data_IF_241252787541
#
_entry.id   IF_241252787541
#
_cell.length_a   1.000
_cell.length_b   1.000
_cell.length_c   1.000
_cell.angle_alpha   90.00
_cell.angle_beta   90.00
_cell.angle_gamma   90.00
#
_symmetry.space_group_name_H-M   'P 1'
#
loop_
_entity.id
_entity.type
_entity.pdbx_description
1 polymer ?
#
# COMPACT_ATOMS: atom_id res chain seq x y z
N UNK A 1 -8.87 13.83 -5.76
CA UNK A 1 -9.70 13.39 -4.90
C UNK A 1 -10.94 12.29 -5.34
N UNK A 2 -11.82 13.26 -6.36
CA UNK A 2 -12.95 12.42 -7.21
C UNK A 2 -12.70 11.34 -7.80
N UNK A 3 -11.09 11.46 -8.39
CA UNK A 3 -10.44 10.62 -9.54
C UNK A 3 -9.93 9.09 -8.76
N UNK A 4 -9.18 9.38 -7.63
CA UNK A 4 -9.01 8.54 -6.62
C UNK A 4 -10.11 7.50 -5.87
N UNK A 5 -10.89 8.40 -5.82
CA UNK A 5 -12.12 7.51 -5.15
C UNK A 5 -12.98 6.30 -6.72
N UNK A 6 -13.26 7.35 -7.59
CA UNK A 6 -13.46 6.90 -8.57
C UNK A 6 -12.91 5.19 -9.16
N UNK A 7 -11.32 5.69 -9.02
CA UNK A 7 -10.95 4.00 -9.76
C UNK A 7 -10.66 3.24 -8.46
N UNK A 8 -10.68 3.67 -7.37
CA UNK A 8 -10.67 2.71 -6.18
C UNK A 8 -11.94 2.02 -6.09
N UNK A 9 -13.08 2.58 -6.15
CA UNK A 9 -14.54 2.68 -6.34
C UNK A 9 -14.85 0.95 -7.32
N UNK A 10 -14.10 1.50 -8.65
CA UNK A 10 -14.17 0.98 -9.83
C UNK A 10 -13.28 -0.64 -9.86
N UNK A 11 -12.22 -0.84 -8.94
CA UNK A 11 -11.47 -1.98 -8.57
C UNK A 11 -11.97 -2.98 -7.88
N UNK A 12 -12.75 -2.22 -6.57
CA UNK A 12 -13.66 -3.27 -5.66
C UNK A 12 -14.75 -3.66 -6.31
N UNK A 13 -15.10 -2.98 -7.42
CA UNK A 13 -16.65 -3.39 -7.71
C UNK A 13 -16.52 -4.46 -8.84
N UNK A 14 -15.15 -4.77 -9.33
CA UNK A 14 -14.60 -5.82 -10.53
C UNK A 14 -13.85 -6.54 -9.58
N UNK A 15 -13.41 -6.64 -8.42
CA UNK A 15 -12.95 -7.85 -8.07
C UNK A 15 -13.61 -8.03 -6.55
N UNK A 16 -14.19 -7.31 -5.75
CA UNK A 16 -14.81 -8.03 -4.77
C UNK A 16 -15.74 -9.21 -4.77
N UNK A 17 -16.71 -8.84 -5.86
CA UNK A 17 -17.82 -9.78 -6.62
C UNK A 17 -17.41 -10.83 -6.56
N UNK A 18 -16.40 -10.80 -7.64
CA UNK A 18 -15.35 -12.23 -7.75
C UNK A 18 -14.88 -12.94 -6.84
N UNK A 19 -14.47 -12.78 -6.18
CA UNK A 19 -13.53 -13.35 -4.66
C UNK A 19 -14.82 -13.91 -4.06
N UNK A 20 -16.19 -13.29 -3.52
CA UNK A 20 -16.93 -13.45 -2.73
C UNK A 20 -17.79 -14.46 -3.51
N UNK A 21 -18.15 -14.58 -4.79
CA UNK A 21 -19.13 -15.47 -5.31
C UNK A 21 -18.00 -16.95 -5.44
N UNK A 22 -16.83 -16.71 -5.72
CA UNK A 22 -15.59 -17.70 -5.47
C UNK A 22 -15.57 -18.63 -3.67
N UNK A 23 -16.07 -18.33 -2.73
CA UNK A 23 -15.87 -18.07 -1.06
C UNK A 23 -13.99 -17.76 -1.20
N UNK A 24 -13.69 -17.20 -1.67
CA UNK A 24 -12.11 -17.52 -1.52
C UNK A 24 -11.82 -16.03 -0.45
N UNK A 25 -12.28 -16.38 0.92
CA UNK A 25 -12.06 -15.23 1.95
C UNK A 25 -10.73 -14.89 2.10
N UNK A 26 -9.85 -16.00 2.08
CA UNK A 26 -7.93 -15.91 2.02
C UNK A 26 -7.80 -14.53 1.13
N UNK A 27 -7.97 -14.82 -0.08
CA UNK A 27 -8.11 -14.21 -0.33
C UNK A 27 -8.56 -12.54 -0.84
N UNK A 28 -9.66 -12.34 -0.13
CA UNK A 28 -10.34 -11.86 -0.28
C UNK A 28 -9.46 -9.95 1.15
N UNK A 29 -9.24 -11.05 2.14
CA UNK A 29 -8.92 -10.52 2.85
C UNK A 29 -7.18 -10.15 3.16
N UNK A 30 -6.26 -10.71 2.08
CA UNK A 30 -5.12 -10.14 1.30
C UNK A 30 -5.34 -9.16 0.54
N UNK A 31 -6.41 -9.47 -0.33
CA UNK A 31 -6.75 -7.95 -1.64
C UNK A 31 -7.33 -6.87 -0.23
N UNK A 32 -8.24 -6.68 0.68
CA UNK A 32 -8.35 -6.03 1.51
C UNK A 32 -7.02 -5.13 1.83
N UNK A 33 -6.52 -6.00 2.98
CA UNK A 33 -5.43 -5.54 3.21
C UNK A 33 -4.32 -4.50 2.43
N UNK A 34 -4.12 -4.94 1.10
CA UNK A 34 -3.14 -3.91 0.46
C UNK A 34 -3.69 -3.49 -0.46
N UNK A 35 -5.32 -3.37 -0.61
CA UNK A 35 -6.20 -2.42 -1.16
C UNK A 35 -5.98 -1.28 -0.25
N UNK A 36 -6.61 -1.29 1.02
CA UNK A 36 -6.09 -0.15 2.31
C UNK A 36 -4.89 0.52 2.21
N UNK A 37 -3.81 -0.61 2.05
CA UNK A 37 -2.59 0.11 2.35
C UNK A 37 -2.38 0.67 1.09
N UNK A 38 -2.61 0.89 0.06
CA UNK A 38 -2.46 1.30 -1.31
C UNK A 38 -3.88 2.86 -1.39
N UNK A 39 -4.48 2.61 -0.97
CA UNK A 39 -6.13 3.60 -0.90
C UNK A 39 -4.96 4.92 -0.02
N UNK A 40 -4.32 4.39 1.36
CA UNK A 40 -3.99 5.01 1.82
C UNK A 40 -2.47 5.72 1.83
N UNK A 41 -2.03 5.11 1.71
CA UNK A 41 -0.59 5.93 0.31
C UNK A 41 -1.25 6.70 -0.24
N UNK A 42 -2.15 6.58 -1.60
CA UNK A 42 -2.97 7.81 -2.52
C UNK A 42 -3.54 8.49 -1.99
N UNK A 43 -4.36 8.65 -0.60
CA UNK A 43 -4.69 9.53 0.29
C UNK A 43 -3.48 10.51 0.12
N UNK A 44 -2.47 10.14 1.02
CA UNK A 44 -1.54 11.06 1.42
C UNK A 44 -1.03 11.35 0.42
N UNK A 45 -0.51 11.24 -0.70
CA UNK A 45 0.23 11.63 -1.81
C UNK A 45 -0.99 12.79 -2.43
N UNK A 46 -2.25 12.51 -2.94
CA UNK A 46 -3.63 13.80 -2.76
C UNK A 46 -3.46 14.37 -1.71
N UNK A 47 -2.84 14.41 -0.45
CA UNK A 47 -3.23 15.67 0.40
C UNK A 47 -1.76 15.86 0.57
N UNK A 48 -0.83 15.79 -0.27
CA UNK A 48 0.67 16.42 -0.14
C UNK A 48 1.07 16.21 0.96
N UNK A 49 0.39 15.13 1.76
CA UNK A 49 1.15 14.22 3.19
C UNK A 49 2.97 13.57 2.87
N UNK A 50 3.88 13.54 3.20
CA UNK A 50 5.09 13.68 2.79
C UNK A 50 4.77 11.62 3.39
N UNK A 51 4.97 10.85 2.23
CA UNK A 51 4.75 9.36 2.33
C UNK A 51 6.21 9.09 2.48
N UNK A 52 6.04 8.61 4.10
CA UNK A 52 7.66 7.92 4.53
C UNK A 52 8.17 6.67 3.97
N UNK A 53 9.46 7.41 3.37
CA UNK A 53 10.16 6.30 2.44
C UNK A 53 10.52 5.26 3.09
N UNK A 54 10.44 4.07 3.07
CA UNK A 54 11.12 2.63 4.00
C UNK A 54 12.64 2.87 3.51
N UNK A 55 13.05 3.50 2.51
CA UNK A 55 14.51 3.14 2.48
C UNK A 55 14.92 3.92 3.90
N UNK A 56 14.40 4.76 4.50
CA UNK A 56 14.73 5.53 5.96
C UNK A 56 14.77 4.56 6.87
N UNK A 57 13.85 3.93 6.80
CA UNK A 57 14.16 2.74 8.00
C UNK A 57 15.16 1.40 7.38
N UNK A 58 15.25 0.76 6.31
CA UNK A 58 15.87 -0.11 5.92
C UNK A 58 17.39 0.53 6.41
N UNK A 59 17.76 1.80 5.57
CA UNK A 59 18.77 2.39 6.10
C UNK A 59 19.16 2.95 7.65
N UNK A 60 18.20 3.07 8.53
CA UNK A 60 18.40 2.75 9.83
C UNK A 60 19.13 1.35 10.36
N UNK A 61 18.32 0.55 9.42
CA UNK A 61 18.73 -1.35 10.18
C UNK A 61 20.56 -1.37 9.15
N UNK A 62 20.79 -0.52 8.33
CA UNK A 62 22.02 -1.21 7.40
C UNK A 62 22.69 -0.52 7.99
N UNK A 63 22.47 1.04 8.45
CA UNK A 63 24.12 2.05 8.64
C UNK A 63 23.83 1.47 10.01
N UNK A 64 22.52 1.26 11.53
CA UNK A 64 22.85 1.86 12.66
C UNK A 64 23.26 0.51 13.32
N UNK A 65 22.49 -0.88 12.42
CA UNK A 65 22.95 -1.89 13.14
C UNK A 65 23.59 -2.93 12.59
N UNK A 66 23.89 -3.02 11.31
CA UNK A 66 24.80 -3.45 10.75
C UNK A 66 26.37 -3.08 10.79
N UNK A 67 26.01 -1.33 10.72
CA UNK A 67 27.26 -0.70 10.39
C UNK A 67 27.82 -0.53 9.06
N UNK A 68 27.73 -1.08 8.15
CA UNK A 68 27.48 -0.66 6.19
C UNK A 68 27.22 0.30 5.71
N UNK A 69 28.68 1.04 6.22
CA UNK A 69 28.19 2.48 5.52
C UNK A 69 29.07 2.14 4.05
N UNK A 70 28.17 2.61 3.30
CA UNK A 70 28.54 2.82 1.96
C UNK A 70 29.84 3.89 1.95
N UNK A 71 30.73 3.54 1.26
CA UNK A 71 32.12 4.69 1.05
C UNK A 71 31.14 5.74 -0.01
N UNK A 72 32.05 7.00 0.92
CA UNK A 72 31.60 8.18 -0.14
C UNK A 72 32.54 8.52 -1.61
#
# INVERSE_FOLDING_TARGET
>A
MIFLLLIYAFVLIINVPGLIKRKEWRELAVFSVFYVIAFALGLMYVLDIPIPSPMKGLQHLIVDIFGLEYPK
#
